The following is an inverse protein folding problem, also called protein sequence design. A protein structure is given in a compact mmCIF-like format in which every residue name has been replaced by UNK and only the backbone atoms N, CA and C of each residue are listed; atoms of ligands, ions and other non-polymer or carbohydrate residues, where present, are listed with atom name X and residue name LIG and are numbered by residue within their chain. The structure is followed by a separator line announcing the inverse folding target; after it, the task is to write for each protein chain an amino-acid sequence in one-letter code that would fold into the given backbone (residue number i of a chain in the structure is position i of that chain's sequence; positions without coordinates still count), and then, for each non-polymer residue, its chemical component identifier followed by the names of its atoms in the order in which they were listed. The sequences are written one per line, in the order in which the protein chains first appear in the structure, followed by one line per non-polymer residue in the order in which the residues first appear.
data_IF_454972377655
#
_entry.id   IF_454972377655
#
_cell.length_a   1.000
_cell.length_b   1.000
_cell.length_c   1.000
_cell.angle_alpha   90.00
_cell.angle_beta   90.00
_cell.angle_gamma   90.00
#
_symmetry.space_group_name_H-M   'P 1'
#
loop_
_entity.id
_entity.type
_entity.pdbx_description
1 polymer ?
#
# COMPACT_ATOMS: atom_id res chain seq x y z
N UNK A 1 7.52 5.62 0.64
CA UNK A 1 7.74 6.74 1.79
C UNK A 1 6.22 6.53 1.93
N UNK A 2 5.60 7.20 3.28
CA UNK A 2 4.58 7.21 3.35
C UNK A 2 3.67 8.00 2.53
N UNK A 3 4.59 8.93 1.78
CA UNK A 3 4.11 9.97 0.33
C UNK A 3 3.40 8.80 -0.62
N UNK A 4 4.59 8.74 -0.94
CA UNK A 4 4.85 7.27 -1.79
C UNK A 4 3.80 6.35 -2.05
N UNK A 5 3.31 5.83 -0.23
CA UNK A 5 2.82 4.21 -0.47
C UNK A 5 0.91 5.13 -1.03
N UNK A 6 0.57 6.03 -0.19
CA UNK A 6 -0.70 6.68 -0.97
C UNK A 6 -0.54 6.90 -2.12
N UNK A 7 0.56 7.75 -2.72
CA UNK A 7 0.41 7.64 -4.67
C UNK A 7 0.29 6.23 -4.95
N UNK A 8 0.58 5.66 -4.57
CA UNK A 8 0.86 3.91 -4.96
C UNK A 8 -0.81 3.49 -4.90
N UNK A 9 -1.42 3.49 -3.45
CA UNK A 9 -2.57 3.20 -3.24
C UNK A 9 -3.51 3.85 -4.55
N UNK A 10 -3.69 5.14 -3.90
CA UNK A 10 -4.86 5.60 -4.73
C UNK A 10 -4.91 5.64 -6.48
N UNK A 11 -3.34 5.48 -7.22
CA UNK A 11 -2.97 4.61 -8.44
C UNK A 11 -3.98 3.41 -8.70
N UNK A 12 -3.52 2.84 -7.85
CA UNK A 12 -3.98 1.52 -7.98
C UNK A 12 -5.29 1.19 -7.72
N UNK A 13 -5.92 1.96 -7.21
CA UNK A 13 -7.50 2.41 -7.26
C UNK A 13 -8.05 2.71 -8.20
N UNK A 14 -7.43 3.75 -8.81
CA UNK A 14 -7.72 3.68 -10.30
C UNK A 14 -7.42 3.16 -10.82
N UNK A 15 -6.68 2.01 -11.48
CA UNK A 15 -5.91 0.92 -12.39
C UNK A 15 -6.88 -0.13 -11.82
N UNK A 16 -7.52 -0.08 -10.87
CA UNK A 16 -8.81 -1.43 -10.46
C UNK A 16 -9.84 -1.21 -11.07
N UNK A 17 -10.34 0.51 -11.11
CA UNK A 17 -11.53 0.65 -11.68
C UNK A 17 -11.76 0.48 -13.14
N UNK A 18 -10.25 0.14 -13.89
CA UNK A 18 -9.44 0.31 -15.45
C UNK A 18 -9.96 -1.16 -15.81
N UNK A 19 -10.05 -2.22 -14.70
CA UNK A 19 -9.87 -3.29 -15.38
C UNK A 19 -8.54 -4.01 -15.15
N UNK A 20 -7.53 -3.41 -14.22
CA UNK A 20 -6.37 -3.71 -14.11
C UNK A 20 -5.89 -4.82 -12.71
N UNK A 21 -6.75 -4.46 -12.43
CA UNK A 21 -6.18 -5.72 -11.45
C UNK A 21 -7.03 -7.22 -11.77
N UNK A 22 -6.09 -8.26 -10.93
CA UNK A 22 -6.42 -9.76 -10.95
C UNK A 22 -6.83 -10.27 -9.93
N UNK A 23 -7.20 -11.30 -9.55
CA UNK A 23 -7.59 -12.11 -8.31
C UNK A 23 -5.99 -12.17 -7.51
N UNK A 24 -5.32 -12.45 -8.28
CA UNK A 24 -3.53 -12.60 -7.50
C UNK A 24 -2.95 -11.06 -7.73
N UNK A 25 -3.33 -10.40 -8.42
CA UNK A 25 -2.58 -9.16 -8.01
C UNK A 25 -3.14 -7.79 -8.84
N UNK A 26 -1.84 -7.50 -9.86
CA UNK A 26 -1.85 -6.21 -10.84
C UNK A 26 -1.21 -6.92 -12.06
N UNK A 27 -1.99 -6.34 -13.25
CA UNK A 27 -1.46 -6.57 -14.44
C UNK A 27 -0.58 -5.32 -14.46
N UNK A 28 0.56 -5.44 -15.52
CA UNK A 28 1.82 -4.62 -15.66
C UNK A 28 1.50 -3.59 -16.27
N UNK A 29 0.04 -3.19 -16.62
CA UNK A 29 -0.23 -1.66 -17.02
C UNK A 29 -0.34 -0.61 -15.78
N UNK A 30 -0.76 -1.33 -14.42
CA UNK A 30 -1.19 -0.60 -13.59
C UNK A 30 0.07 -0.28 -12.80
N UNK A 31 1.12 -1.46 -12.37
CA UNK A 31 2.17 -1.26 -12.05
C UNK A 31 2.58 -0.26 -12.68
N UNK A 32 3.24 -0.15 -14.03
CA UNK A 32 3.57 0.98 -15.25
C UNK A 32 3.17 2.58 -14.47
N UNK A 33 1.91 2.26 -14.29
CA UNK A 33 1.09 3.32 -14.45
C UNK A 33 1.88 4.19 -12.83
N UNK A 34 1.96 3.70 -11.59
CA UNK A 34 2.43 3.69 -10.54
C UNK A 34 4.04 4.07 -10.89
N UNK A 35 4.59 3.30 -11.27
CA UNK A 35 6.04 3.74 -11.62
C UNK A 35 6.06 5.60 -11.97
N UNK A 36 5.06 5.58 -12.97
CA UNK A 36 5.20 6.37 -13.91
C UNK A 36 5.09 7.80 -12.77
N UNK A 37 3.81 8.08 -12.05
CA UNK A 37 3.33 8.79 -10.86
C UNK A 37 4.17 8.90 -10.02
N UNK A 38 4.92 7.92 -9.75
CA UNK A 38 6.29 7.83 -8.73
C UNK A 38 7.80 8.46 -9.15
N UNK A 39 7.72 9.23 -10.64
CA UNK A 39 8.95 9.68 -11.19
C UNK A 39 9.13 10.11 -10.55
N UNK A 40 10.90 10.59 -9.80
CA UNK A 40 11.52 11.60 -9.20
C UNK A 40 11.10 11.79 -7.51
N UNK A 41 10.26 11.09 -7.38
CA UNK A 41 10.06 10.47 -5.57
C UNK A 41 11.10 10.36 -4.91
N UNK A 42 12.18 9.29 -5.76
CA UNK A 42 13.71 9.28 -5.20
C UNK A 42 14.39 10.16 -4.93
N UNK A 43 14.41 11.26 -5.09
CA UNK A 43 14.86 12.23 -5.12
C UNK A 43 14.58 12.92 -3.68
N UNK A 44 13.26 13.04 -3.34
CA UNK A 44 12.82 13.14 -2.12
C UNK A 44 13.09 12.06 -0.86
N UNK A 45 12.77 11.03 -1.40
CA UNK A 45 12.94 9.47 -0.41
C UNK A 45 13.86 9.34 0.22
N UNK A 46 15.19 9.95 -0.34
CA UNK A 46 16.79 9.71 -0.75
C UNK A 46 16.93 8.05 -1.24
N UNK A 47 16.58 7.93 -2.22
CA UNK A 47 16.14 6.41 -2.66
C UNK A 47 16.66 6.37 -4.30
N UNK A 48 16.46 5.12 -4.74
CA UNK A 48 16.55 5.15 -6.44
C UNK A 48 15.36 4.86 -6.74
N UNK A 49 15.13 5.41 -8.52
CA UNK A 49 14.38 5.31 -9.02
C UNK A 49 13.18 3.73 -8.86
N UNK A 50 12.29 4.11 -9.03
CA UNK A 50 11.36 3.12 -9.00
C UNK A 50 10.95 2.49 -10.23
N UNK A 51 10.71 1.29 -10.05
CA UNK A 51 10.66 -0.06 -10.91
C UNK A 51 9.41 -1.26 -11.03
N UNK A 52 9.02 -1.54 -11.76
CA UNK A 52 7.34 -2.05 -11.97
C UNK A 52 7.88 -3.70 -10.58
N UNK A 53 9.21 -3.73 -10.87
CA UNK A 53 9.79 -4.99 -9.62
C UNK A 53 9.19 -4.70 -8.16
N UNK A 54 10.11 -3.14 -8.26
CA UNK A 54 10.13 -2.55 -6.42
C UNK A 54 8.75 -2.01 -5.96
N UNK A 55 7.97 -1.92 -6.87
CA UNK A 55 6.64 -1.40 -7.36
C UNK A 55 5.62 -2.54 -6.45
N UNK A 56 5.96 -3.87 -7.39
CA UNK A 56 5.35 -5.55 -6.74
C UNK A 56 5.51 -5.46 -5.38
N UNK A 57 6.69 -5.86 -5.45
CA UNK A 57 7.62 -6.43 -4.33
C UNK A 57 6.90 -5.27 -2.94
N UNK A 58 6.99 -3.69 -3.08
CA UNK A 58 6.26 -3.02 -1.89
C UNK A 58 4.73 -3.10 -2.17
N UNK A 59 4.08 -3.54 -3.33
CA UNK A 59 2.68 -3.53 -2.78
C UNK A 59 2.63 -5.10 -2.11
N UNK A 60 3.51 -5.92 -2.14
CA UNK A 60 3.00 -7.60 -1.40
C UNK A 60 3.32 -7.05 -0.07
N UNK A 61 4.56 -6.11 0.44
CA UNK A 61 4.77 -5.41 1.64
C UNK A 61 3.55 -5.07 2.38
N UNK A 62 2.94 -3.89 1.76
CA UNK A 62 1.89 -3.59 1.72
C UNK A 62 0.55 -4.17 2.06
N UNK A 63 0.45 -5.05 1.44
CA UNK A 63 -0.95 -5.93 1.81
C UNK A 63 -0.65 -6.49 3.16
N UNK A 64 0.35 -7.58 3.06
CA UNK A 64 0.48 -7.93 4.47
C UNK A 64 0.71 -6.77 5.61
N UNK A 65 0.90 -5.86 5.60
CA UNK A 65 0.54 -5.19 6.53
C UNK A 65 -0.24 -4.79 7.27
N UNK A 66 -1.40 -4.49 6.15
CA UNK A 66 -3.01 -4.52 6.12
C UNK A 66 -3.51 -5.95 6.61
N UNK A 67 -3.15 -6.64 6.04
CA UNK A 67 -3.82 -8.27 6.46
C UNK A 67 -2.92 -8.28 7.54
N UNK A 68 -2.38 -8.37 8.89
CA UNK A 68 -1.99 -8.21 9.88
C UNK A 68 -2.67 -7.13 11.02
N UNK A 69 -2.94 -5.76 10.10
CA UNK A 69 -3.59 -4.59 11.00
C UNK A 69 -5.32 -5.44 10.84
N UNK A 70 -5.96 -5.77 9.45
CA UNK A 70 -6.98 -6.05 9.74
C UNK A 70 -7.50 -7.44 10.26
N UNK A 71 -6.44 -8.47 10.68
CA UNK A 71 -6.42 -9.50 11.51
C UNK A 71 -6.92 -9.19 12.93
N UNK A 72 -5.83 -8.21 13.29
CA UNK A 72 -5.77 -7.70 14.51
C UNK A 72 -7.28 -7.04 15.04
N UNK A 73 -7.73 -5.74 14.03
CA UNK A 73 -9.44 -4.94 14.69
C UNK A 73 -10.19 -6.34 14.43
N UNK A 74 -10.30 -7.60 13.76
CA UNK A 74 -11.29 -8.60 13.17
C UNK A 74 -11.36 -9.24 15.08
N UNK A 75 -10.46 -9.11 15.80
CA UNK A 75 -10.61 -9.58 16.55
C UNK A 75 -11.49 -8.92 17.83
N UNK A 76 -11.92 -9.99 18.65
CA UNK A 76 -12.60 -9.09 20.16
C UNK A 76 -11.28 -8.73 20.83
N UNK A 77 -11.38 -7.53 21.94
CA UNK A 77 -10.86 -6.95 22.42
C UNK A 77 -9.77 -6.04 21.31
N UNK A 78 -9.55 -5.81 20.32
CA UNK A 78 -8.47 -4.97 19.74
C UNK A 78 -9.44 -3.65 18.86
N UNK A 79 -8.97 -2.42 19.03
CA UNK A 79 -9.28 -1.68 18.52
C UNK A 79 -8.34 -0.36 17.88
N UNK A 80 -8.50 0.06 16.74
CA UNK A 80 -7.80 1.50 16.47
C UNK A 80 -7.99 2.35 17.08
N UNK A 81 -6.66 3.16 17.42
CA UNK A 81 -6.18 4.02 18.06
C UNK A 81 -5.97 5.03 17.23
N UNK A 82 -7.06 6.28 16.98
CA UNK A 82 -7.19 6.90 15.87
C UNK A 82 -6.20 8.27 16.48
N UNK A 83 -6.07 8.48 17.90
CA UNK A 83 -4.97 9.62 18.04
C UNK A 83 -3.52 8.94 18.22
N UNK A 84 -2.91 7.40 18.47
CA UNK A 84 -1.75 7.24 17.94
C UNK A 84 -1.50 6.67 17.09
N UNK A 85 -2.56 6.37 16.06
CA UNK A 85 -2.26 5.79 14.94
C UNK A 85 -1.73 4.62 15.15
N UNK A 86 -2.36 3.74 15.86
CA UNK A 86 -2.14 2.23 15.91
C UNK A 86 -2.90 1.47 16.65
N UNK A 87 -2.90 -0.03 16.42
CA UNK A 87 -3.97 -0.67 16.65
C UNK A 87 -3.57 -1.23 18.13
N UNK A 88 -4.38 -1.35 19.35
CA UNK A 88 -4.38 -1.51 20.91
C UNK A 88 -5.30 -2.76 21.34
N UNK A 89 -4.85 -3.58 21.64
CA UNK A 89 -5.42 -4.21 22.88
C UNK A 89 -6.53 -3.37 23.96
N UNK A 90 -7.66 -3.82 23.51
CA UNK A 90 -8.74 -2.78 25.04
C UNK A 90 -8.76 -3.69 26.13
N UNK A 91 -8.06 -3.42 27.20
CA UNK A 91 -7.97 -3.60 28.46
C UNK A 91 -9.57 -4.13 28.92
N UNK A 92 -9.98 -5.15 29.51
CA UNK A 92 -11.61 -6.12 30.11
C UNK A 92 -11.98 -4.75 30.84
#
# INVERSE_FOLDING_TARGET
STEDDRTMVDVLLEQKANGFATDNGWKEPALKAVVNALVGSEAVSGGTPKTVRSIRDHWSQLKKKYDAFHTLISLSGWGWDSENHRVQAMDE
#
